data_IF_366414227200
#
_entry.id   IF_366414227200
#
_cell.length_a   1.000
_cell.length_b   1.000
_cell.length_c   1.000
_cell.angle_alpha   90.00
_cell.angle_beta   90.00
_cell.angle_gamma   90.00
#
_symmetry.space_group_name_H-M   'P 1'
#
loop_
_entity.id
_entity.type
_entity.pdbx_description
1 polymer ?
2 non-polymer ?
3 non-polymer ?
4 non-polymer ?
5 non-polymer ?
6 water ?
#
# COMPACT_ATOMS: atom_id res chain seq x y z
N UNK A 23 -12.86 -17.21 21.13
CA UNK A 23 -12.13 -16.03 20.63
C UNK A 23 -13.09 -15.15 19.82
N UNK A 24 -12.87 -13.85 19.86
CA UNK A 24 -13.68 -12.90 19.10
C UNK A 24 -13.47 -13.00 17.58
N UNK A 25 -14.51 -12.62 16.83
CA UNK A 25 -14.40 -12.51 15.40
C UNK A 25 -13.54 -11.29 15.04
N UNK A 26 -13.31 -11.10 13.75
CA UNK A 26 -12.57 -9.97 13.22
C UNK A 26 -13.54 -9.08 12.44
N UNK A 27 -13.20 -7.79 12.40
CA UNK A 27 -14.03 -6.79 11.76
C UNK A 27 -13.28 -6.28 10.53
N UNK A 28 -13.90 -6.45 9.37
CA UNK A 28 -13.36 -6.00 8.08
C UNK A 28 -14.28 -4.94 7.49
N UNK A 29 -13.71 -3.84 6.98
CA UNK A 29 -14.49 -2.85 6.32
C UNK A 29 -14.02 -2.69 4.84
N UNK A 30 -14.96 -2.35 3.97
CA UNK A 30 -14.70 -2.00 2.58
C UNK A 30 -14.95 -0.53 2.40
N UNK A 31 -14.04 0.15 1.72
CA UNK A 31 -14.15 1.57 1.49
C UNK A 31 -13.84 1.93 0.05
N UNK A 32 -14.32 3.10 -0.35
CA UNK A 32 -13.95 3.68 -1.64
C UNK A 32 -15.06 4.57 -2.14
N UNK A 33 -14.75 5.42 -3.09
CA UNK A 33 -15.74 6.32 -3.68
C UNK A 33 -16.67 5.58 -4.66
N UNK A 34 -16.10 4.63 -5.39
CA UNK A 34 -16.78 4.01 -6.55
C UNK A 34 -18.01 3.22 -6.14
N UNK A 38 -16.27 -2.55 -6.23
CA UNK A 38 -16.45 -2.26 -4.80
C UNK A 38 -17.59 -3.13 -4.27
N UNK A 39 -18.78 -2.97 -4.86
CA UNK A 39 -19.97 -3.79 -4.60
C UNK A 39 -19.81 -5.19 -5.15
N UNK A 40 -19.46 -5.27 -6.43
CA UNK A 40 -19.13 -6.53 -7.09
C UNK A 40 -18.18 -7.42 -6.26
N UNK A 41 -17.03 -6.84 -5.91
CA UNK A 41 -16.00 -7.57 -5.16
C UNK A 41 -16.39 -7.90 -3.74
N UNK A 42 -17.17 -7.04 -3.09
CA UNK A 42 -17.66 -7.29 -1.72
C UNK A 42 -18.45 -8.59 -1.57
N UNK A 43 -19.45 -8.81 -2.41
CA UNK A 43 -20.27 -10.02 -2.38
C UNK A 43 -19.40 -11.28 -2.57
N UNK A 44 -18.57 -11.27 -3.60
CA UNK A 44 -17.59 -12.35 -3.82
C UNK A 44 -16.68 -12.59 -2.61
N UNK A 45 -16.15 -11.52 -2.03
CA UNK A 45 -15.24 -11.64 -0.92
C UNK A 45 -15.93 -12.31 0.26
N UNK A 46 -17.15 -11.85 0.52
CA UNK A 46 -17.96 -12.42 1.60
C UNK A 46 -18.30 -13.91 1.40
N UNK A 47 -18.57 -14.31 0.17
CA UNK A 47 -18.81 -15.73 -0.12
C UNK A 47 -17.57 -16.59 0.18
N UNK A 48 -16.40 -16.12 -0.26
CA UNK A 48 -15.14 -16.81 0.02
C UNK A 48 -14.83 -16.86 1.52
N UNK A 49 -15.10 -15.77 2.21
CA UNK A 49 -14.89 -15.71 3.65
C UNK A 49 -15.80 -16.68 4.39
N UNK A 50 -17.08 -16.77 4.02
CA UNK A 50 -17.94 -17.72 4.71
C UNK A 50 -17.44 -19.15 4.47
N UNK A 51 -16.98 -19.43 3.27
CA UNK A 51 -16.35 -20.72 2.97
C UNK A 51 -15.17 -21.03 3.91
N UNK A 52 -14.35 -20.01 4.23
CA UNK A 52 -13.24 -20.22 5.18
C UNK A 52 -13.71 -20.29 6.63
N UNK A 53 -14.75 -19.54 7.00
CA UNK A 53 -15.19 -19.53 8.40
C UNK A 53 -16.09 -20.71 8.77
N UNK A 54 -16.90 -21.16 7.83
CA UNK A 54 -17.76 -22.34 8.05
C UNK A 54 -17.09 -23.51 8.76
N UNK A 55 -15.94 -23.99 8.26
CA UNK A 55 -15.19 -25.06 8.94
C UNK A 55 -14.79 -24.74 10.38
N UNK A 56 -14.58 -23.47 10.69
CA UNK A 56 -14.20 -23.05 12.02
C UNK A 56 -15.41 -22.84 12.94
N UNK A 57 -16.61 -23.12 12.43
CA UNK A 57 -17.84 -22.96 13.20
C UNK A 57 -18.33 -21.52 13.33
N UNK A 58 -17.93 -20.64 12.43
CA UNK A 58 -18.28 -19.24 12.52
C UNK A 58 -19.03 -18.74 11.29
N UNK A 59 -19.58 -17.54 11.38
CA UNK A 59 -20.32 -16.93 10.30
C UNK A 59 -19.91 -15.51 10.08
N UNK A 60 -20.19 -15.02 8.88
CA UNK A 60 -19.95 -13.64 8.54
C UNK A 60 -21.26 -12.90 8.62
N UNK A 61 -21.24 -11.77 9.31
CA UNK A 61 -22.33 -10.83 9.27
C UNK A 61 -21.92 -9.73 8.29
N UNK A 62 -22.67 -9.58 7.21
CA UNK A 62 -22.43 -8.56 6.18
C UNK A 62 -23.36 -7.40 6.47
N UNK A 63 -22.82 -6.20 6.43
CA UNK A 63 -23.58 -5.03 6.77
C UNK A 63 -23.03 -3.81 6.02
N UNK A 64 -23.59 -2.65 6.32
CA UNK A 64 -23.25 -1.43 5.60
C UNK A 64 -23.52 -0.21 6.43
N UNK A 65 -22.94 0.90 6.01
CA UNK A 65 -23.24 2.23 6.54
C UNK A 65 -23.30 3.17 5.31
N UNK A 66 -24.29 4.07 5.29
CA UNK A 66 -25.39 4.23 6.27
C UNK A 66 -26.44 3.12 6.15
N UNK A 67 -27.37 3.08 7.10
CA UNK A 67 -28.47 2.16 7.01
C UNK A 67 -28.18 0.78 7.57
N UNK A 68 -27.22 0.67 8.47
CA UNK A 68 -26.86 -0.59 9.02
C UNK A 68 -27.78 -1.05 10.12
N UNK A 69 -28.67 -0.18 10.58
CA UNK A 69 -29.73 -0.52 11.53
C UNK A 69 -30.97 0.26 11.09
N UNK A 70 -32.12 -0.11 11.61
CA UNK A 70 -33.34 0.72 11.41
C UNK A 70 -33.21 2.18 11.84
N UNK A 71 -32.63 2.41 13.01
CA UNK A 71 -32.31 3.76 13.45
C UNK A 71 -31.39 4.50 12.42
N UNK A 72 -30.37 3.80 11.94
CA UNK A 72 -29.45 4.35 10.88
C UNK A 72 -30.20 4.73 9.61
N UNK A 73 -31.16 3.91 9.22
CA UNK A 73 -32.06 4.25 8.11
C UNK A 73 -32.80 5.51 8.38
N UNK A 74 -33.37 5.64 9.56
CA UNK A 74 -34.10 6.83 9.94
C UNK A 74 -33.22 8.09 9.90
N UNK A 75 -32.02 7.99 10.47
CA UNK A 75 -31.10 9.13 10.50
C UNK A 75 -30.64 9.48 9.09
N UNK A 76 -30.45 8.47 8.25
CA UNK A 76 -30.13 8.74 6.85
C UNK A 76 -31.21 9.54 6.15
N UNK A 77 -32.47 9.20 6.41
CA UNK A 77 -33.57 9.93 5.81
C UNK A 77 -33.62 11.40 6.28
N UNK A 78 -33.40 11.61 7.56
CA UNK A 78 -33.29 12.96 8.12
C UNK A 78 -32.14 13.74 7.45
N UNK A 79 -30.99 13.10 7.30
CA UNK A 79 -29.83 13.75 6.70
C UNK A 79 -30.12 14.13 5.23
N UNK A 80 -30.90 13.30 4.53
CA UNK A 80 -31.28 13.59 3.14
C UNK A 80 -32.33 14.70 3.05
N UNK A 81 -33.15 14.87 4.08
CA UNK A 81 -34.33 15.73 4.02
C UNK A 81 -34.28 17.02 4.84
N UNK A 82 -33.49 17.07 5.90
CA UNK A 82 -33.53 18.22 6.82
C UNK A 82 -32.17 18.97 6.75
N UNK A 83 -32.15 20.14 6.10
CA UNK A 83 -30.90 20.93 6.18
C UNK A 83 -30.53 21.27 7.61
N UNK A 84 -29.24 21.23 7.86
CA UNK A 84 -28.73 21.48 9.22
C UNK A 84 -27.25 21.85 9.13
N UNK A 85 -26.67 22.24 10.25
CA UNK A 85 -25.23 22.53 10.34
C UNK A 85 -24.40 21.29 10.05
N UNK A 86 -23.24 21.49 9.45
CA UNK A 86 -22.37 20.38 9.09
C UNK A 86 -21.98 19.57 10.34
N UNK A 87 -21.83 20.26 11.48
CA UNK A 87 -21.41 19.57 12.71
C UNK A 87 -22.53 18.74 13.27
N UNK A 88 -23.74 19.26 13.11
CA UNK A 88 -24.92 18.49 13.46
C UNK A 88 -24.98 17.22 12.62
N UNK A 89 -24.67 17.33 11.33
CA UNK A 89 -24.70 16.13 10.47
C UNK A 89 -23.72 15.09 10.98
N UNK A 90 -22.52 15.52 11.37
CA UNK A 90 -21.49 14.63 11.82
C UNK A 90 -21.98 13.85 13.04
N UNK A 91 -22.62 14.57 13.96
CA UNK A 91 -23.12 13.92 15.18
C UNK A 91 -24.14 12.84 14.83
N UNK A 92 -25.04 13.12 13.88
CA UNK A 92 -26.01 12.13 13.48
C UNK A 92 -25.36 10.90 12.82
N UNK A 93 -24.30 11.14 12.03
CA UNK A 93 -23.58 10.03 11.42
C UNK A 93 -22.97 9.12 12.48
N UNK A 94 -22.31 9.72 13.46
CA UNK A 94 -21.65 8.96 14.47
C UNK A 94 -22.66 8.33 15.41
N UNK A 95 -23.81 8.97 15.61
CA UNK A 95 -24.92 8.32 16.35
C UNK A 95 -25.31 7.05 15.65
N UNK A 96 -25.50 7.10 14.32
CA UNK A 96 -25.84 5.92 13.58
C UNK A 96 -24.78 4.82 13.72
N UNK A 97 -23.51 5.21 13.64
CA UNK A 97 -22.42 4.29 13.85
C UNK A 97 -22.43 3.67 15.25
N UNK A 98 -22.65 4.49 16.26
CA UNK A 98 -22.71 3.98 17.62
C UNK A 98 -23.77 2.88 17.75
N UNK A 99 -24.93 3.08 17.16
CA UNK A 99 -25.95 2.07 17.24
C UNK A 99 -25.62 0.83 16.41
N UNK A 100 -24.99 1.05 15.27
CA UNK A 100 -24.53 -0.04 14.44
C UNK A 100 -23.58 -0.92 15.22
N UNK A 101 -22.64 -0.33 15.94
CA UNK A 101 -21.76 -1.11 16.83
C UNK A 101 -22.52 -1.86 17.92
N UNK A 102 -23.40 -1.14 18.64
CA UNK A 102 -24.14 -1.70 19.79
C UNK A 102 -25.08 -2.86 19.38
N UNK A 103 -25.74 -2.71 18.25
CA UNK A 103 -26.78 -3.63 17.84
C UNK A 103 -26.34 -4.77 16.90
N UNK A 104 -25.42 -4.49 15.99
CA UNK A 104 -24.98 -5.45 14.96
C UNK A 104 -23.51 -5.93 15.16
N UNK A 105 -22.56 -5.01 15.15
CA UNK A 105 -21.14 -5.38 15.02
C UNK A 105 -20.64 -6.04 16.28
N UNK A 106 -20.78 -5.35 17.41
CA UNK A 106 -20.20 -5.83 18.64
C UNK A 106 -20.81 -7.19 19.09
N UNK A 107 -22.14 -7.37 18.97
CA UNK A 107 -22.71 -8.67 19.32
C UNK A 107 -22.20 -9.82 18.48
N UNK A 108 -22.08 -9.57 17.17
CA UNK A 108 -21.46 -10.52 16.24
C UNK A 108 -19.99 -10.86 16.64
N UNK A 109 -19.16 -9.84 16.80
CA UNK A 109 -17.77 -10.08 17.18
C UNK A 109 -17.62 -10.84 18.50
N UNK A 110 -18.44 -10.46 19.51
CA UNK A 110 -18.45 -11.10 20.81
C UNK A 110 -18.82 -12.60 20.77
N UNK A 111 -19.68 -12.99 19.84
CA UNK A 111 -20.01 -14.39 19.75
C UNK A 111 -19.12 -15.19 18.78
N UNK A 112 -18.07 -14.54 18.26
CA UNK A 112 -17.10 -15.20 17.42
C UNK A 112 -17.34 -15.05 15.91
N UNK A 113 -18.47 -14.45 15.54
CA UNK A 113 -18.75 -14.17 14.13
C UNK A 113 -17.80 -13.07 13.64
N UNK A 114 -17.48 -13.09 12.35
CA UNK A 114 -16.76 -11.98 11.73
C UNK A 114 -17.74 -10.99 11.15
N UNK A 115 -17.32 -9.74 11.00
CA UNK A 115 -18.20 -8.75 10.40
C UNK A 115 -17.54 -8.10 9.20
N UNK A 116 -18.30 -7.93 8.12
CA UNK A 116 -17.81 -7.15 6.97
C UNK A 116 -18.77 -5.97 6.75
N UNK A 117 -18.28 -4.73 6.89
CA UNK A 117 -19.15 -3.56 6.63
C UNK A 117 -18.77 -2.84 5.37
N UNK A 118 -19.76 -2.61 4.51
CA UNK A 118 -19.62 -1.70 3.37
C UNK A 118 -19.68 -0.25 3.92
N UNK A 119 -18.49 0.30 4.17
CA UNK A 119 -18.20 1.59 4.76
C UNK A 119 -18.23 1.65 6.31
N UNK A 120 -17.43 2.57 6.84
CA UNK A 120 -17.34 2.80 8.25
C UNK A 120 -16.80 4.23 8.43
N UNK A 121 -16.11 4.48 9.52
CA UNK A 121 -15.63 5.81 9.88
C UNK A 121 -14.72 6.46 8.84
N UNK A 122 -13.89 5.66 8.17
CA UNK A 122 -13.03 6.22 7.09
C UNK A 122 -13.87 6.98 6.07
N UNK A 123 -15.04 6.43 5.70
CA UNK A 123 -15.96 7.11 4.75
C UNK A 123 -16.41 8.46 5.29
N UNK A 124 -16.72 8.52 6.57
CA UNK A 124 -17.08 9.82 7.16
C UNK A 124 -15.93 10.84 7.06
N UNK A 125 -14.70 10.44 7.43
CA UNK A 125 -13.56 11.34 7.22
C UNK A 125 -13.44 11.81 5.76
N UNK A 126 -13.47 10.84 4.85
CA UNK A 126 -13.27 11.13 3.44
C UNK A 126 -14.27 12.15 2.87
N UNK A 127 -15.56 11.86 3.02
CA UNK A 127 -16.58 12.74 2.48
C UNK A 127 -16.87 13.98 3.31
N UNK A 128 -16.94 13.82 4.64
CA UNK A 128 -17.26 14.98 5.48
C UNK A 128 -16.04 15.85 5.75
N UNK A 129 -14.88 15.21 6.01
CA UNK A 129 -13.61 15.92 6.19
C UNK A 129 -13.03 16.44 4.87
N UNK A 130 -12.62 15.53 4.02
CA UNK A 130 -12.11 15.94 2.69
C UNK A 130 -13.10 16.69 1.82
N UNK A 131 -14.21 16.04 1.49
CA UNK A 131 -15.20 16.63 0.64
C UNK A 131 -15.73 17.95 1.20
N UNK A 132 -16.26 17.91 2.43
CA UNK A 132 -17.02 19.05 2.96
C UNK A 132 -16.32 19.98 3.95
N UNK A 133 -15.09 19.66 4.33
CA UNK A 133 -14.28 20.55 5.13
C UNK A 133 -14.43 20.43 6.64
N UNK A 134 -15.12 19.40 7.16
CA UNK A 134 -15.19 19.24 8.62
C UNK A 134 -13.76 19.01 9.16
N UNK A 135 -13.34 19.77 10.19
CA UNK A 135 -11.95 19.67 10.68
C UNK A 135 -11.59 18.27 11.20
N UNK A 136 -10.37 17.86 10.92
CA UNK A 136 -9.87 16.53 11.26
C UNK A 136 -9.99 16.28 12.77
N UNK A 137 -9.70 17.29 13.59
CA UNK A 137 -9.74 17.05 15.06
C UNK A 137 -11.17 16.78 15.58
N UNK A 138 -12.15 17.44 14.97
CA UNK A 138 -13.55 17.18 15.34
C UNK A 138 -13.95 15.75 14.96
N UNK A 139 -13.53 15.33 13.77
CA UNK A 139 -13.76 13.97 13.32
C UNK A 139 -13.04 12.95 14.20
N UNK A 140 -11.79 13.18 14.56
CA UNK A 140 -11.07 12.22 15.38
C UNK A 140 -11.66 12.12 16.79
N UNK A 141 -12.14 13.26 17.30
CA UNK A 141 -12.77 13.29 18.62
C UNK A 141 -14.03 12.39 18.65
N UNK A 142 -14.87 12.46 17.63
CA UNK A 142 -16.05 11.58 17.57
C UNK A 142 -15.67 10.12 17.33
N UNK A 143 -14.65 9.88 16.50
CA UNK A 143 -14.20 8.47 16.28
C UNK A 143 -13.79 7.82 17.62
N UNK A 144 -12.98 8.55 18.39
CA UNK A 144 -12.53 8.09 19.69
C UNK A 144 -13.71 7.91 20.66
N UNK A 145 -14.67 8.82 20.61
CA UNK A 145 -15.85 8.74 21.51
C UNK A 145 -16.66 7.47 21.26
N UNK A 146 -16.89 7.17 19.97
CA UNK A 146 -17.71 6.06 19.59
C UNK A 146 -16.97 4.71 19.68
N UNK A 147 -15.69 4.70 19.34
CA UNK A 147 -14.94 3.46 19.16
C UNK A 147 -13.95 3.19 20.28
N UNK A 148 -13.61 4.23 21.06
CA UNK A 148 -12.51 4.11 22.03
C UNK A 148 -11.22 3.86 21.25
N UNK A 149 -10.51 2.80 21.56
CA UNK A 149 -9.37 2.43 20.69
C UNK A 149 -9.68 1.43 19.61
N UNK A 150 -10.93 1.03 19.48
CA UNK A 150 -11.38 0.00 18.53
C UNK A 150 -11.17 0.48 17.09
N UNK A 151 -10.56 -0.36 16.27
CA UNK A 151 -10.44 -0.12 14.85
C UNK A 151 -10.83 -1.41 14.14
N UNK A 152 -11.29 -1.32 12.89
CA UNK A 152 -11.35 -2.56 12.09
C UNK A 152 -9.98 -3.27 12.08
N UNK A 153 -10.03 -4.59 12.03
CA UNK A 153 -8.89 -5.43 11.90
C UNK A 153 -8.29 -5.30 10.50
N UNK A 154 -9.13 -5.01 9.52
CA UNK A 154 -8.68 -4.89 8.12
C UNK A 154 -9.60 -3.95 7.40
N UNK A 155 -9.05 -3.03 6.61
CA UNK A 155 -9.86 -2.20 5.75
C UNK A 155 -9.34 -2.30 4.33
N UNK A 156 -10.23 -2.67 3.42
CA UNK A 156 -9.88 -2.78 2.00
C UNK A 156 -10.43 -1.55 1.31
N UNK A 157 -9.51 -0.74 0.79
CA UNK A 157 -9.86 0.52 0.15
C UNK A 157 -9.71 0.34 -1.35
N UNK A 158 -10.81 0.56 -2.09
CA UNK A 158 -10.84 0.44 -3.52
C UNK A 158 -10.62 1.85 -3.97
N UNK A 159 -9.37 2.12 -4.33
CA UNK A 159 -8.97 3.43 -4.84
C UNK A 159 -9.30 3.51 -6.30
N UNK A 160 -9.59 4.73 -6.73
CA UNK A 160 -9.99 5.02 -8.09
C UNK A 160 -9.04 6.09 -8.61
N UNK A 161 -7.82 5.71 -9.05
CA UNK A 161 -6.79 6.67 -9.37
C UNK A 161 -7.03 7.37 -10.71
N UNK A 162 -6.43 8.54 -10.90
CA UNK A 162 -6.72 9.25 -12.14
C UNK A 162 -6.15 8.57 -13.43
N UNK A 163 -5.15 7.70 -13.28
CA UNK A 163 -4.56 6.96 -14.42
C UNK A 163 -4.63 5.44 -14.22
N UNK A 164 -4.48 4.70 -15.31
CA UNK A 164 -4.40 3.22 -15.25
C UNK A 164 -2.95 2.75 -15.41
N UNK A 165 -2.41 2.18 -14.34
CA UNK A 165 -1.07 1.64 -14.34
C UNK A 165 -0.90 0.53 -15.38
N UNK A 166 -1.92 -0.34 -15.57
CA UNK A 166 -1.87 -1.41 -16.61
C UNK A 166 -2.11 -0.92 -18.06
N UNK A 167 -2.11 0.41 -18.24
CA UNK A 167 -2.21 1.07 -19.56
C UNK A 167 -1.52 2.45 -19.60
N UNK A 168 -0.55 2.72 -18.71
CA UNK A 168 -0.07 4.12 -18.55
C UNK A 168 0.59 4.69 -19.79
N UNK A 169 1.37 3.89 -20.51
CA UNK A 169 2.04 4.39 -21.71
C UNK A 169 1.09 4.53 -22.91
N UNK A 170 -0.08 3.89 -22.88
CA UNK A 170 -1.05 3.93 -24.00
C UNK A 170 -2.34 4.70 -23.75
N UNK A 171 -2.57 5.15 -22.53
CA UNK A 171 -3.78 5.89 -22.20
C UNK A 171 -3.48 6.90 -21.11
N UNK A 172 -3.90 8.14 -21.31
CA UNK A 172 -3.65 9.24 -20.37
C UNK A 172 -4.94 10.05 -20.18
N UNK A 173 -5.37 10.18 -18.94
CA UNK A 173 -6.47 11.07 -18.62
C UNK A 173 -5.87 12.45 -18.52
N UNK A 174 -6.45 13.43 -19.22
CA UNK A 174 -5.88 14.77 -19.21
C UNK A 174 -6.06 15.42 -17.82
N UNK A 175 -5.01 16.12 -17.35
CA UNK A 175 -4.98 16.65 -15.98
C UNK A 175 -6.16 17.53 -15.66
N UNK A 179 -10.21 22.17 -11.96
CA UNK A 179 -11.34 21.32 -11.66
C UNK A 179 -12.59 22.16 -11.37
N UNK A 180 -13.77 21.62 -11.68
CA UNK A 180 -15.06 22.15 -11.23
C UNK A 180 -15.28 21.76 -9.75
N UNK A 181 -16.40 22.18 -9.14
CA UNK A 181 -16.65 21.87 -7.71
C UNK A 181 -16.83 20.38 -7.48
N UNK A 182 -17.52 19.70 -8.41
CA UNK A 182 -17.82 18.29 -8.23
C UNK A 182 -16.52 17.50 -8.31
N UNK A 183 -15.69 17.86 -9.29
CA UNK A 183 -14.34 17.31 -9.44
C UNK A 183 -13.43 17.51 -8.22
N UNK A 184 -13.39 18.75 -7.73
CA UNK A 184 -12.60 19.12 -6.57
C UNK A 184 -13.06 18.32 -5.32
N UNK A 185 -14.38 18.13 -5.16
CA UNK A 185 -14.95 17.39 -4.05
C UNK A 185 -14.48 15.94 -4.09
N UNK A 186 -14.59 15.31 -5.26
CA UNK A 186 -14.18 13.91 -5.38
C UNK A 186 -12.68 13.74 -5.22
N UNK A 187 -11.89 14.69 -5.73
CA UNK A 187 -10.43 14.67 -5.53
C UNK A 187 -10.03 14.79 -4.05
N UNK A 188 -10.68 15.69 -3.31
CA UNK A 188 -10.44 15.81 -1.87
C UNK A 188 -10.88 14.56 -1.10
N UNK A 189 -11.96 13.93 -1.55
CA UNK A 189 -12.51 12.77 -0.89
C UNK A 189 -11.53 11.61 -1.07
N UNK A 190 -11.06 11.46 -2.31
CA UNK A 190 -10.08 10.42 -2.62
C UNK A 190 -8.80 10.61 -1.82
N UNK A 191 -8.35 11.85 -1.73
CA UNK A 191 -7.13 12.21 -1.02
C UNK A 191 -7.21 11.95 0.51
N UNK A 192 -8.37 12.20 1.10
CA UNK A 192 -8.55 11.92 2.49
C UNK A 192 -8.59 10.41 2.79
N UNK A 193 -9.24 9.63 1.93
CA UNK A 193 -9.17 8.18 2.07
C UNK A 193 -7.73 7.69 2.05
N UNK A 194 -6.95 8.19 1.08
CA UNK A 194 -5.53 7.83 1.02
C UNK A 194 -4.73 8.28 2.21
N UNK A 195 -5.03 9.46 2.75
CA UNK A 195 -4.36 9.91 3.97
C UNK A 195 -4.64 8.99 5.15
N UNK A 196 -5.90 8.62 5.32
CA UNK A 196 -6.32 7.70 6.39
C UNK A 196 -5.59 6.37 6.23
N UNK A 197 -5.49 5.91 4.99
CA UNK A 197 -4.84 4.64 4.69
C UNK A 197 -3.37 4.72 5.07
N UNK A 198 -2.70 5.79 4.65
CA UNK A 198 -1.26 5.93 4.92
C UNK A 198 -0.95 6.01 6.39
N UNK A 199 -1.83 6.67 7.16
CA UNK A 199 -1.71 6.82 8.61
C UNK A 199 -1.94 5.51 9.40
N UNK A 200 -2.59 4.51 8.79
CA UNK A 200 -2.98 3.26 9.46
C UNK A 200 -2.37 2.06 8.75
N UNK A 201 -1.01 1.97 8.75
CA UNK A 201 -0.34 0.94 7.95
C UNK A 201 -0.65 -0.49 8.37
N UNK A 202 -1.05 -0.72 9.62
CA UNK A 202 -1.36 -2.09 10.05
C UNK A 202 -2.77 -2.55 9.68
N UNK A 203 -3.56 -1.65 9.12
CA UNK A 203 -4.99 -1.90 8.91
C UNK A 203 -5.43 -1.97 7.45
N UNK A 204 -4.75 -1.26 6.56
CA UNK A 204 -5.23 -1.07 5.22
C UNK A 204 -4.62 -1.99 4.15
N UNK A 205 -5.46 -2.42 3.22
CA UNK A 205 -5.03 -2.97 1.93
C UNK A 205 -5.64 -2.07 0.86
N UNK A 206 -4.79 -1.45 0.06
CA UNK A 206 -5.25 -0.62 -1.05
C UNK A 206 -5.33 -1.49 -2.31
N UNK A 207 -6.51 -1.49 -2.91
CA UNK A 207 -6.73 -2.11 -4.19
C UNK A 207 -6.92 -1.04 -5.28
N UNK A 208 -6.13 -1.12 -6.35
CA UNK A 208 -6.29 -0.23 -7.50
C UNK A 208 -7.43 -0.83 -8.33
N UNK A 209 -8.58 -0.18 -8.25
CA UNK A 209 -9.79 -0.71 -8.86
C UNK A 209 -9.83 -0.51 -10.39
N UNK A 210 -8.79 0.15 -10.96
CA UNK A 210 -8.67 0.31 -12.40
C UNK A 210 -8.05 -0.94 -13.06
N UNK A 211 -7.43 -1.81 -12.26
CA UNK A 211 -6.84 -3.08 -12.75
C UNK A 211 -7.93 -4.04 -13.26
N UNK A 212 -7.54 -5.01 -14.11
CA UNK A 212 -8.44 -6.08 -14.49
C UNK A 212 -9.04 -6.82 -13.26
N UNK A 213 -10.27 -7.34 -13.43
CA UNK A 213 -11.00 -8.03 -12.36
C UNK A 213 -10.17 -9.19 -11.82
N UNK A 214 -9.49 -9.92 -12.71
CA UNK A 214 -8.73 -11.08 -12.31
C UNK A 214 -7.53 -10.69 -11.45
N UNK A 215 -6.94 -9.52 -11.69
CA UNK A 215 -5.85 -9.07 -10.84
C UNK A 215 -6.40 -8.71 -9.48
N UNK A 216 -7.49 -7.94 -9.45
CA UNK A 216 -8.16 -7.54 -8.18
C UNK A 216 -8.50 -8.79 -7.36
N UNK A 217 -9.13 -9.78 -8.00
CA UNK A 217 -9.47 -11.03 -7.35
C UNK A 217 -8.26 -11.82 -6.83
N UNK A 218 -7.13 -11.83 -7.57
CA UNK A 218 -5.89 -12.45 -7.01
C UNK A 218 -5.38 -11.73 -5.77
N UNK A 219 -5.32 -10.40 -5.82
CA UNK A 219 -4.97 -9.64 -4.65
C UNK A 219 -5.91 -9.98 -3.46
N UNK A 220 -7.21 -10.04 -3.70
CA UNK A 220 -8.18 -10.34 -2.61
C UNK A 220 -8.07 -11.79 -2.08
N UNK A 221 -7.72 -12.74 -2.94
CA UNK A 221 -7.42 -14.10 -2.55
C UNK A 221 -6.21 -14.10 -1.63
N UNK A 222 -5.21 -13.27 -1.91
CA UNK A 222 -4.07 -13.15 -1.03
C UNK A 222 -4.46 -12.62 0.35
N UNK A 223 -5.37 -11.65 0.39
CA UNK A 223 -5.89 -11.13 1.66
C UNK A 223 -6.62 -12.23 2.45
N UNK A 224 -7.54 -12.91 1.78
CA UNK A 224 -8.26 -14.04 2.36
C UNK A 224 -7.33 -15.13 2.92
N UNK A 225 -6.30 -15.51 2.17
CA UNK A 225 -5.33 -16.49 2.66
C UNK A 225 -4.56 -15.98 3.89
N UNK A 226 -4.48 -14.67 4.08
CA UNK A 226 -3.70 -14.05 5.17
C UNK A 226 -4.50 -13.77 6.45
N UNK A 227 -5.82 -13.92 6.39
CA UNK A 227 -6.66 -13.51 7.52
C UNK A 227 -6.68 -14.56 8.62
N UNK B 23 19.89 -7.98 -28.46
CA UNK B 23 18.85 -7.77 -27.42
C UNK B 23 19.44 -6.90 -26.30
N UNK B 24 18.66 -5.95 -25.82
CA UNK B 24 19.03 -5.22 -24.60
C UNK B 24 19.19 -6.18 -23.41
N UNK B 25 20.03 -5.82 -22.44
CA UNK B 25 20.05 -6.55 -21.17
C UNK B 25 18.85 -6.20 -20.32
N UNK B 26 18.73 -6.85 -19.18
CA UNK B 26 17.63 -6.55 -18.24
C UNK B 26 18.13 -5.84 -16.99
N UNK B 27 17.19 -5.14 -16.34
CA UNK B 27 17.46 -4.37 -15.15
C UNK B 27 16.69 -4.97 -14.00
N UNK B 28 17.43 -5.36 -12.97
CA UNK B 28 16.88 -5.97 -11.78
C UNK B 28 17.21 -5.07 -10.60
N UNK B 29 16.22 -4.86 -9.71
CA UNK B 29 16.47 -4.13 -8.47
C UNK B 29 16.17 -4.98 -7.25
N UNK B 30 16.92 -4.73 -6.17
CA UNK B 30 16.62 -5.30 -4.88
C UNK B 30 16.09 -4.17 -3.98
N UNK B 31 15.03 -4.48 -3.23
CA UNK B 31 14.41 -3.52 -2.30
C UNK B 31 14.12 -4.16 -0.95
N UNK B 32 13.83 -3.32 0.03
CA UNK B 32 13.40 -3.77 1.34
C UNK B 32 13.90 -2.87 2.43
N UNK B 33 13.23 -2.91 3.58
CA UNK B 33 13.64 -2.08 4.70
C UNK B 33 14.93 -2.57 5.40
N UNK B 34 15.34 -3.83 5.18
CA UNK B 34 16.70 -4.34 5.58
C UNK B 34 17.71 -3.24 5.83
N UNK B 38 19.05 -8.45 2.55
CA UNK B 38 18.98 -7.87 1.20
C UNK B 38 20.38 -7.85 0.60
N UNK B 39 21.24 -6.94 1.06
CA UNK B 39 22.63 -6.87 0.58
C UNK B 39 23.37 -8.21 0.75
N UNK B 40 23.00 -9.00 1.77
CA UNK B 40 23.53 -10.38 1.90
C UNK B 40 23.31 -11.24 0.64
N UNK B 41 22.04 -11.56 0.33
CA UNK B 41 21.66 -12.38 -0.82
C UNK B 41 21.99 -11.76 -2.17
N UNK B 42 22.22 -10.46 -2.15
CA UNK B 42 22.51 -9.74 -3.39
C UNK B 42 23.80 -10.27 -4.02
N UNK B 43 24.84 -10.44 -3.21
CA UNK B 43 26.13 -10.93 -3.68
C UNK B 43 25.97 -12.30 -4.30
N UNK B 44 25.34 -13.19 -3.55
CA UNK B 44 25.01 -14.52 -4.02
C UNK B 44 24.25 -14.51 -5.34
N UNK B 45 23.20 -13.70 -5.39
CA UNK B 45 22.32 -13.62 -6.55
C UNK B 45 23.10 -13.16 -7.80
N UNK B 46 23.92 -12.13 -7.61
CA UNK B 46 24.72 -11.59 -8.71
C UNK B 46 25.77 -12.58 -9.23
N UNK B 47 26.34 -13.39 -8.34
CA UNK B 47 27.29 -14.44 -8.72
C UNK B 47 26.61 -15.48 -9.59
N UNK B 48 25.44 -15.94 -9.15
CA UNK B 48 24.67 -16.88 -9.94
C UNK B 48 24.31 -16.30 -11.29
N UNK B 49 23.84 -15.06 -11.29
CA UNK B 49 23.44 -14.41 -12.53
C UNK B 49 24.63 -14.28 -13.51
N UNK B 50 25.81 -13.93 -12.99
CA UNK B 50 26.99 -13.79 -13.84
C UNK B 50 27.39 -15.13 -14.46
N UNK B 51 27.27 -16.21 -13.68
CA UNK B 51 27.49 -17.57 -14.19
C UNK B 51 26.59 -17.89 -15.39
N UNK B 52 25.32 -17.50 -15.30
CA UNK B 52 24.38 -17.72 -16.42
C UNK B 52 24.67 -16.82 -17.62
N UNK B 53 25.12 -15.60 -17.37
CA UNK B 53 25.28 -14.62 -18.46
C UNK B 53 26.61 -14.71 -19.21
N UNK B 54 27.67 -15.10 -18.49
CA UNK B 54 29.03 -15.15 -19.06
C UNK B 54 29.16 -15.95 -20.36
N UNK B 55 28.59 -17.17 -20.41
CA UNK B 55 28.55 -17.96 -21.66
C UNK B 55 27.93 -17.18 -22.81
N UNK B 56 26.92 -16.33 -22.52
CA UNK B 56 26.26 -15.52 -23.56
C UNK B 56 26.99 -14.23 -23.91
N UNK B 57 28.18 -14.02 -23.37
CA UNK B 57 28.99 -12.83 -23.68
C UNK B 57 28.58 -11.56 -22.95
N UNK B 58 27.66 -11.69 -22.00
CA UNK B 58 27.09 -10.57 -21.26
C UNK B 58 27.62 -10.53 -19.83
N UNK B 59 27.62 -9.34 -19.24
CA UNK B 59 28.17 -9.14 -17.92
C UNK B 59 27.14 -8.51 -17.04
N UNK B 60 27.36 -8.57 -15.74
CA UNK B 60 26.49 -7.89 -14.78
C UNK B 60 27.20 -6.66 -14.27
N UNK B 61 26.49 -5.54 -14.27
CA UNK B 61 26.93 -4.34 -13.62
C UNK B 61 26.12 -4.32 -12.32
N UNK B 62 26.80 -4.34 -11.17
CA UNK B 62 26.17 -4.23 -9.87
C UNK B 62 26.35 -2.78 -9.42
N UNK B 63 25.25 -2.21 -8.93
CA UNK B 63 25.23 -0.81 -8.58
C UNK B 63 24.29 -0.60 -7.42
N UNK B 64 24.10 0.64 -7.00
CA UNK B 64 23.30 0.95 -5.82
C UNK B 64 22.79 2.38 -5.91
N UNK B 65 21.76 2.66 -5.11
CA UNK B 65 21.27 3.99 -4.87
C UNK B 65 21.00 4.11 -3.37
N UNK B 66 21.36 5.24 -2.75
CA UNK B 66 22.11 6.38 -3.26
C UNK B 66 23.59 6.09 -3.58
N UNK B 67 24.25 7.00 -4.29
CA UNK B 67 25.69 6.93 -4.49
C UNK B 67 26.12 6.05 -5.65
N UNK B 68 25.21 5.86 -6.61
CA UNK B 68 25.49 5.09 -7.81
C UNK B 68 26.39 5.74 -8.86
N UNK B 69 26.68 7.05 -8.72
CA UNK B 69 27.63 7.78 -9.52
C UNK B 69 28.35 8.78 -8.56
N UNK B 70 29.39 9.41 -9.06
CA UNK B 70 30.04 10.47 -8.31
C UNK B 70 29.06 11.58 -7.95
N UNK B 71 28.25 12.02 -8.91
CA UNK B 71 27.26 13.04 -8.61
C UNK B 71 26.28 12.56 -7.50
N UNK B 72 25.82 11.32 -7.58
CA UNK B 72 24.98 10.76 -6.54
C UNK B 72 25.61 10.74 -5.16
N UNK B 73 26.91 10.46 -5.09
CA UNK B 73 27.62 10.49 -3.79
C UNK B 73 27.63 11.93 -3.26
N UNK B 74 27.85 12.88 -4.16
CA UNK B 74 27.88 14.29 -3.79
C UNK B 74 26.52 14.75 -3.23
N UNK B 75 25.46 14.40 -3.95
CA UNK B 75 24.11 14.76 -3.53
C UNK B 75 23.75 14.08 -2.23
N UNK B 76 24.18 12.85 -2.05
CA UNK B 76 23.95 12.13 -0.79
C UNK B 76 24.59 12.88 0.38
N UNK B 77 25.81 13.39 0.20
CA UNK B 77 26.46 14.18 1.25
C UNK B 77 25.67 15.46 1.57
N UNK B 78 25.14 16.10 0.53
CA UNK B 78 24.35 17.34 0.69
C UNK B 78 23.10 17.02 1.51
N UNK B 79 22.44 15.92 1.14
CA UNK B 79 21.22 15.52 1.83
C UNK B 79 21.50 15.21 3.29
N UNK B 80 22.69 14.70 3.57
CA UNK B 80 23.05 14.36 4.95
C UNK B 80 23.45 15.59 5.76
N UNK B 81 23.86 16.68 5.11
CA UNK B 81 24.46 17.80 5.81
C UNK B 81 23.72 19.17 5.78
N UNK B 82 22.84 19.37 4.80
CA UNK B 82 22.12 20.64 4.65
C UNK B 82 20.62 20.40 4.75
N UNK B 83 20.04 20.82 5.88
CA UNK B 83 18.60 20.73 6.03
C UNK B 83 17.90 21.52 4.90
N UNK B 84 16.80 20.96 4.42
CA UNK B 84 16.06 21.56 3.33
C UNK B 84 14.63 21.07 3.33
N UNK B 85 13.83 21.62 2.44
CA UNK B 85 12.42 21.17 2.29
C UNK B 85 12.34 19.73 1.77
N UNK B 86 11.34 19.00 2.27
CA UNK B 86 11.17 17.60 1.84
C UNK B 86 11.11 17.48 0.30
N UNK B 87 10.44 18.46 -0.32
CA UNK B 87 10.28 18.45 -1.76
C UNK B 87 11.59 18.72 -2.46
N UNK B 88 12.42 19.60 -1.90
CA UNK B 88 13.76 19.81 -2.45
C UNK B 88 14.56 18.47 -2.42
N UNK B 89 14.52 17.81 -1.25
CA UNK B 89 15.18 16.54 -1.10
C UNK B 89 14.79 15.57 -2.22
N UNK B 90 13.49 15.50 -2.52
CA UNK B 90 12.99 14.59 -3.55
C UNK B 90 13.62 14.88 -4.91
N UNK B 91 13.69 16.17 -5.21
CA UNK B 91 14.26 16.57 -6.48
C UNK B 91 15.72 16.14 -6.56
N UNK B 92 16.45 16.26 -5.45
CA UNK B 92 17.85 15.85 -5.46
C UNK B 92 17.96 14.32 -5.61
N UNK B 93 17.04 13.58 -4.99
CA UNK B 93 17.03 12.13 -5.14
C UNK B 93 16.78 11.69 -6.59
N UNK B 94 15.85 12.36 -7.25
CA UNK B 94 15.55 12.02 -8.63
C UNK B 94 16.62 12.55 -9.58
N UNK B 95 17.31 13.65 -9.22
CA UNK B 95 18.50 14.10 -9.98
C UNK B 95 19.60 13.03 -10.02
N UNK B 96 19.93 12.53 -8.83
CA UNK B 96 20.89 11.44 -8.70
C UNK B 96 20.46 10.26 -9.54
N UNK B 97 19.16 9.93 -9.46
CA UNK B 97 18.65 8.83 -10.28
C UNK B 97 18.76 9.05 -11.77
N UNK B 98 18.43 10.25 -12.23
CA UNK B 98 18.50 10.57 -13.64
C UNK B 98 19.92 10.36 -14.16
N UNK B 99 20.92 10.80 -13.40
CA UNK B 99 22.32 10.59 -13.79
C UNK B 99 22.75 9.11 -13.72
N UNK B 100 22.25 8.39 -12.72
CA UNK B 100 22.53 6.97 -12.59
C UNK B 100 22.05 6.25 -13.82
N UNK B 101 20.88 6.65 -14.31
CA UNK B 101 20.36 6.08 -15.55
C UNK B 101 21.18 6.44 -16.80
N UNK B 102 21.52 7.73 -16.93
CA UNK B 102 22.27 8.19 -18.08
C UNK B 102 23.70 7.64 -18.14
N UNK B 103 24.34 7.52 -16.98
CA UNK B 103 25.75 7.21 -16.97
C UNK B 103 26.03 5.72 -16.76
N UNK B 104 25.21 5.04 -15.96
CA UNK B 104 25.49 3.65 -15.64
C UNK B 104 24.49 2.67 -16.22
N UNK B 105 23.22 2.86 -15.86
CA UNK B 105 22.22 1.89 -16.17
C UNK B 105 21.93 1.75 -17.67
N UNK B 106 21.49 2.82 -18.31
CA UNK B 106 21.10 2.74 -19.72
C UNK B 106 22.25 2.32 -20.67
N UNK B 107 23.45 2.92 -20.53
CA UNK B 107 24.53 2.41 -21.41
C UNK B 107 24.84 0.92 -21.25
N UNK B 108 24.75 0.41 -20.01
CA UNK B 108 24.96 -1.01 -19.76
C UNK B 108 23.87 -1.86 -20.46
N UNK B 109 22.60 -1.51 -20.25
CA UNK B 109 21.49 -2.23 -20.88
C UNK B 109 21.62 -2.20 -22.43
N UNK B 110 21.98 -1.03 -22.96
CA UNK B 110 22.00 -0.81 -24.41
C UNK B 110 23.05 -1.72 -25.09
N UNK B 111 24.12 -2.07 -24.39
CA UNK B 111 25.13 -2.91 -24.98
C UNK B 111 24.93 -4.38 -24.64
N UNK B 112 23.88 -4.69 -23.88
CA UNK B 112 23.51 -6.06 -23.60
C UNK B 112 23.85 -6.55 -22.20
N UNK B 113 24.53 -5.73 -21.41
CA UNK B 113 24.87 -6.10 -20.04
C UNK B 113 23.61 -5.99 -19.19
N UNK B 114 23.55 -6.81 -18.14
CA UNK B 114 22.44 -6.74 -17.19
C UNK B 114 22.90 -5.88 -16.06
N UNK B 115 21.96 -5.23 -15.39
CA UNK B 115 22.27 -4.35 -14.28
C UNK B 115 21.45 -4.76 -13.05
N UNK B 116 22.11 -4.89 -11.91
CA UNK B 116 21.43 -5.15 -10.64
C UNK B 116 21.72 -3.94 -9.75
N UNK B 117 20.67 -3.23 -9.34
CA UNK B 117 20.82 -2.11 -8.40
C UNK B 117 20.23 -2.44 -7.03
N UNK B 118 21.06 -2.21 -5.99
CA UNK B 118 20.60 -2.20 -4.63
C UNK B 118 19.85 -0.88 -4.45
N UNK B 119 18.53 -0.98 -4.60
CA UNK B 119 17.52 0.10 -4.44
C UNK B 119 17.38 0.94 -5.72
N UNK B 120 16.16 1.42 -5.92
CA UNK B 120 15.80 2.28 -7.07
C UNK B 120 14.58 3.12 -6.63
N UNK B 121 13.69 3.46 -7.55
CA UNK B 121 12.62 4.42 -7.27
C UNK B 121 11.64 3.91 -6.23
N UNK B 122 11.37 2.61 -6.20
CA UNK B 122 10.47 2.04 -5.14
C UNK B 122 10.92 2.45 -3.73
N UNK B 123 12.23 2.42 -3.46
CA UNK B 123 12.82 2.93 -2.22
C UNK B 123 12.40 4.34 -1.89
N UNK B 124 12.47 5.24 -2.88
CA UNK B 124 12.08 6.62 -2.71
C UNK B 124 10.62 6.75 -2.33
N UNK B 125 9.77 6.06 -3.07
CA UNK B 125 8.38 6.03 -2.70
C UNK B 125 8.15 5.52 -1.26
N UNK B 126 8.81 4.41 -0.91
CA UNK B 126 8.55 3.77 0.38
C UNK B 126 8.95 4.69 1.56
N UNK B 127 10.18 5.22 1.52
CA UNK B 127 10.71 6.01 2.62
C UNK B 127 10.24 7.48 2.59
N UNK B 128 10.30 8.11 1.41
CA UNK B 128 9.89 9.54 1.33
C UNK B 128 8.39 9.71 1.38
N UNK B 129 7.69 8.81 0.68
CA UNK B 129 6.23 8.81 0.63
C UNK B 129 5.62 8.19 1.85
N UNK B 130 5.82 6.90 2.00
CA UNK B 130 5.25 6.18 3.17
C UNK B 130 5.79 6.71 4.47
N UNK B 131 7.11 6.67 4.64
CA UNK B 131 7.73 7.11 5.86
C UNK B 131 7.55 8.59 6.14
N UNK B 132 7.88 9.44 5.16
CA UNK B 132 7.93 10.89 5.40
C UNK B 132 6.72 11.70 4.91
N UNK B 133 5.78 11.07 4.23
CA UNK B 133 4.52 11.72 3.86
C UNK B 133 4.57 12.54 2.58
N UNK B 134 5.64 12.46 1.79
CA UNK B 134 5.70 13.20 0.52
C UNK B 134 4.55 12.70 -0.36
N UNK B 135 3.77 13.62 -0.98
CA UNK B 135 2.59 13.14 -1.70
C UNK B 135 2.89 12.20 -2.88
N UNK B 136 2.06 11.16 -3.01
CA UNK B 136 2.28 10.16 -4.05
C UNK B 136 2.25 10.81 -5.44
N UNK B 137 1.37 11.78 -5.63
CA UNK B 137 1.28 12.45 -6.96
C UNK B 137 2.61 13.16 -7.37
N UNK B 138 3.27 13.78 -6.40
CA UNK B 138 4.57 14.40 -6.63
C UNK B 138 5.62 13.34 -7.01
N UNK B 139 5.62 12.22 -6.28
CA UNK B 139 6.57 11.15 -6.49
C UNK B 139 6.40 10.58 -7.87
N UNK B 140 5.15 10.28 -8.24
CA UNK B 140 4.86 9.75 -9.58
C UNK B 140 5.25 10.67 -10.74
N UNK B 141 5.04 11.99 -10.57
CA UNK B 141 5.46 12.93 -11.60
C UNK B 141 6.96 12.89 -11.84
N UNK B 142 7.74 12.77 -10.79
CA UNK B 142 9.21 12.73 -10.97
C UNK B 142 9.62 11.42 -11.58
N UNK B 143 8.94 10.32 -11.19
CA UNK B 143 9.21 8.99 -11.77
C UNK B 143 8.98 9.02 -13.26
N UNK B 144 7.84 9.56 -13.70
CA UNK B 144 7.54 9.66 -15.13
C UNK B 144 8.55 10.60 -15.84
N UNK B 145 8.94 11.68 -15.16
CA UNK B 145 9.82 12.67 -15.78
C UNK B 145 11.20 12.07 -16.03
N UNK B 146 11.72 11.37 -15.03
CA UNK B 146 13.07 10.78 -15.08
C UNK B 146 13.15 9.54 -15.97
N UNK B 147 12.12 8.72 -15.90
CA UNK B 147 12.13 7.35 -16.45
C UNK B 147 11.26 7.20 -17.71
N UNK B 148 10.35 8.15 -17.95
CA UNK B 148 9.40 7.95 -19.06
C UNK B 148 8.69 6.64 -18.80
N UNK B 149 8.74 5.72 -19.76
CA UNK B 149 8.15 4.39 -19.55
C UNK B 149 9.07 3.31 -18.98
N UNK B 150 10.28 3.67 -18.58
CA UNK B 150 11.27 2.69 -18.14
C UNK B 150 10.97 2.20 -16.74
N UNK B 151 11.02 0.89 -16.59
CA UNK B 151 10.91 0.27 -15.29
C UNK B 151 11.90 -0.86 -15.20
N UNK B 152 12.29 -1.23 -13.97
CA UNK B 152 13.00 -2.47 -13.85
C UNK B 152 12.20 -3.62 -14.44
N UNK B 153 12.93 -4.59 -15.01
CA UNK B 153 12.33 -5.80 -15.49
C UNK B 153 11.87 -6.66 -14.32
N UNK B 154 12.60 -6.57 -13.22
CA UNK B 154 12.28 -7.37 -12.05
C UNK B 154 12.76 -6.63 -10.82
N UNK B 155 11.96 -6.66 -9.77
CA UNK B 155 12.32 -6.09 -8.50
C UNK B 155 12.13 -7.17 -7.44
N UNK B 156 13.20 -7.48 -6.72
CA UNK B 156 13.12 -8.45 -5.64
C UNK B 156 12.94 -7.67 -4.34
N UNK B 157 11.75 -7.76 -3.77
CA UNK B 157 11.42 -7.07 -2.51
C UNK B 157 11.59 -8.00 -1.31
N UNK B 158 12.55 -7.68 -0.46
CA UNK B 158 12.74 -8.40 0.80
C UNK B 158 11.84 -7.80 1.85
N UNK B 159 10.67 -8.41 2.00
CA UNK B 159 9.68 -7.96 2.99
C UNK B 159 10.13 -8.32 4.41
N UNK B 160 9.76 -7.46 5.36
CA UNK B 160 10.06 -7.67 6.76
C UNK B 160 8.70 -7.62 7.46
N UNK B 161 8.04 -8.79 7.60
CA UNK B 161 6.71 -8.91 8.19
C UNK B 161 6.78 -8.81 9.71
N UNK B 162 5.65 -8.50 10.36
CA UNK B 162 5.74 -8.25 11.81
C UNK B 162 6.01 -9.53 12.63
N UNK B 163 5.62 -10.70 12.11
CA UNK B 163 5.85 -11.99 12.76
C UNK B 163 6.56 -12.99 11.82
N UNK B 164 6.95 -14.14 12.35
CA UNK B 164 7.70 -15.15 11.58
C UNK B 164 6.72 -16.23 11.17
N UNK B 165 6.41 -16.35 9.87
CA UNK B 165 5.40 -17.33 9.41
C UNK B 165 5.83 -18.78 9.73
N UNK B 166 7.14 -19.06 9.65
CA UNK B 166 7.70 -20.38 9.92
C UNK B 166 7.80 -20.72 11.43
N UNK B 167 7.34 -19.81 12.28
CA UNK B 167 7.29 -20.00 13.72
C UNK B 167 6.05 -19.29 14.28
N UNK B 168 4.94 -19.34 13.57
CA UNK B 168 3.78 -18.51 13.87
C UNK B 168 3.10 -18.84 15.19
N UNK B 169 3.00 -20.12 15.54
CA UNK B 169 2.36 -20.47 16.80
C UNK B 169 3.30 -20.42 18.01
N UNK B 170 4.62 -20.42 17.75
CA UNK B 170 5.59 -20.52 18.82
C UNK B 170 6.44 -19.32 19.17
N UNK B 171 6.25 -18.20 18.46
CA UNK B 171 6.96 -16.96 18.70
C UNK B 171 6.11 -15.74 18.35
N UNK B 172 6.08 -14.75 19.24
CA UNK B 172 5.35 -13.51 18.99
C UNK B 172 6.20 -12.32 19.40
N UNK B 173 6.42 -11.39 18.49
CA UNK B 173 7.09 -10.13 18.83
C UNK B 173 6.03 -9.20 19.41
N UNK B 174 6.24 -8.77 20.64
CA UNK B 174 5.21 -8.02 21.36
C UNK B 174 5.18 -6.57 20.90
N UNK B 175 3.98 -6.05 20.67
CA UNK B 175 3.84 -4.62 20.36
C UNK B 175 3.87 -3.72 21.59
N UNK B 176 4.13 -2.44 21.40
CA UNK B 176 3.88 -1.47 22.45
C UNK B 176 2.39 -1.18 22.47
N UNK B 177 1.84 -0.81 23.63
CA UNK B 177 0.42 -0.43 23.68
C UNK B 177 0.19 0.75 22.74
N UNK B 178 1.13 1.70 22.72
CA UNK B 178 1.12 2.81 21.77
C UNK B 178 2.32 2.68 20.82
N UNK B 179 2.06 2.51 19.53
CA UNK B 179 3.16 2.31 18.60
C UNK B 179 4.07 3.52 18.58
N UNK B 180 5.38 3.31 18.60
CA UNK B 180 6.33 4.42 18.57
C UNK B 180 6.42 5.09 17.18
N UNK B 181 6.92 6.32 17.12
CA UNK B 181 7.12 7.04 15.86
C UNK B 181 8.02 6.25 14.92
N UNK B 182 9.08 5.65 15.45
CA UNK B 182 10.02 4.92 14.61
C UNK B 182 9.39 3.67 14.02
N UNK B 183 8.70 2.90 14.86
CA UNK B 183 8.02 1.69 14.40
C UNK B 183 6.94 2.03 13.38
N UNK B 184 6.22 3.12 13.64
CA UNK B 184 5.15 3.55 12.75
C UNK B 184 5.77 3.97 11.39
N UNK B 185 6.95 4.60 11.38
CA UNK B 185 7.67 4.95 10.15
C UNK B 185 8.00 3.71 9.32
N UNK B 186 8.54 2.70 9.97
CA UNK B 186 8.88 1.48 9.29
C UNK B 186 7.66 0.73 8.79
N UNK B 187 6.58 0.75 9.56
CA UNK B 187 5.31 0.14 9.12
C UNK B 187 4.82 0.79 7.85
N UNK B 188 4.84 2.13 7.79
CA UNK B 188 4.39 2.85 6.61
C UNK B 188 5.31 2.59 5.43
N UNK B 189 6.60 2.51 5.70
CA UNK B 189 7.55 2.28 4.65
C UNK B 189 7.32 0.89 4.06
N UNK B 190 7.12 -0.11 4.92
CA UNK B 190 6.81 -1.48 4.51
C UNK B 190 5.52 -1.50 3.71
N UNK B 191 4.49 -0.81 4.18
CA UNK B 191 3.18 -0.82 3.50
C UNK B 191 3.26 -0.19 2.10
N UNK B 192 4.04 0.87 1.94
CA UNK B 192 4.20 1.50 0.64
C UNK B 192 4.94 0.63 -0.38
N UNK B 193 6.01 -0.04 0.06
CA UNK B 193 6.66 -1.06 -0.75
C UNK B 193 5.64 -2.13 -1.21
N UNK B 194 4.81 -2.63 -0.31
CA UNK B 194 3.78 -3.61 -0.72
C UNK B 194 2.78 -3.02 -1.67
N UNK B 195 2.43 -1.74 -1.48
CA UNK B 195 1.49 -1.07 -2.37
C UNK B 195 2.10 -0.99 -3.76
N UNK B 196 3.38 -0.64 -3.83
CA UNK B 196 4.07 -0.61 -5.10
C UNK B 196 4.07 -2.00 -5.78
N UNK B 197 4.36 -3.05 -5.00
CA UNK B 197 4.35 -4.44 -5.49
C UNK B 197 3.01 -4.84 -6.08
N UNK B 198 1.96 -4.51 -5.38
CA UNK B 198 0.61 -4.86 -5.78
C UNK B 198 0.18 -4.11 -7.02
N UNK B 199 0.74 -2.92 -7.20
CA UNK B 199 0.41 -2.08 -8.31
C UNK B 199 1.17 -2.54 -9.55
N UNK B 200 2.33 -3.17 -9.37
CA UNK B 200 3.10 -3.64 -10.53
C UNK B 200 3.49 -5.10 -10.33
N UNK B 201 2.50 -6.00 -10.25
CA UNK B 201 2.83 -7.37 -9.84
C UNK B 201 3.63 -8.18 -10.90
N UNK B 202 3.58 -7.75 -12.15
CA UNK B 202 4.38 -8.34 -13.23
C UNK B 202 5.86 -8.11 -13.03
N UNK B 203 6.20 -7.17 -12.16
CA UNK B 203 7.56 -6.74 -11.96
C UNK B 203 8.15 -7.26 -10.64
N UNK B 204 7.31 -7.53 -9.64
CA UNK B 204 7.81 -7.81 -8.30
C UNK B 204 7.86 -9.32 -7.97
N UNK B 205 8.91 -9.70 -7.25
CA UNK B 205 8.94 -10.94 -6.50
C UNK B 205 9.05 -10.55 -5.02
N UNK B 206 8.17 -11.06 -4.16
CA UNK B 206 8.21 -10.77 -2.71
C UNK B 206 8.87 -11.93 -1.91
N UNK B 207 10.00 -11.66 -1.27
CA UNK B 207 10.67 -12.63 -0.45
C UNK B 207 10.34 -12.32 1.04
N UNK B 208 9.91 -13.34 1.78
CA UNK B 208 9.78 -13.18 3.24
C UNK B 208 11.17 -13.38 3.90
N UNK B 209 11.75 -12.27 4.34
CA UNK B 209 13.08 -12.20 4.94
C UNK B 209 13.15 -13.02 6.23
N UNK B 210 12.02 -13.32 6.86
CA UNK B 210 12.02 -14.09 8.12
C UNK B 210 12.22 -15.58 7.89
N UNK B 211 12.10 -16.03 6.63
CA UNK B 211 12.21 -17.47 6.35
C UNK B 211 13.65 -17.95 6.48
N UNK B 212 13.83 -19.29 6.65
CA UNK B 212 15.19 -19.84 6.64
C UNK B 212 15.94 -19.49 5.35
N UNK B 213 17.24 -19.26 5.46
CA UNK B 213 18.10 -18.90 4.32
C UNK B 213 17.86 -19.85 3.18
N UNK B 214 17.79 -21.13 3.51
CA UNK B 214 17.63 -22.17 2.48
C UNK B 214 16.31 -21.99 1.68
N UNK B 215 15.25 -21.52 2.34
CA UNK B 215 13.99 -21.25 1.65
C UNK B 215 14.12 -20.03 0.73
N UNK B 216 14.79 -18.99 1.23
CA UNK B 216 15.03 -17.75 0.44
C UNK B 216 15.87 -18.09 -0.81
N UNK B 217 16.96 -18.83 -0.60
CA UNK B 217 17.78 -19.30 -1.73
C UNK B 217 17.00 -20.15 -2.73
N UNK B 218 16.16 -21.07 -2.25
CA UNK B 218 15.34 -21.87 -3.17
C UNK B 218 14.47 -20.95 -4.04
N UNK B 219 13.79 -19.99 -3.41
CA UNK B 219 12.91 -19.08 -4.14
C UNK B 219 13.70 -18.26 -5.18
N UNK B 220 14.87 -17.76 -4.78
CA UNK B 220 15.70 -16.95 -5.67
C UNK B 220 16.31 -17.76 -6.81
N UNK B 221 16.66 -19.02 -6.51
CA UNK B 221 17.01 -19.99 -7.55
C UNK B 221 15.93 -20.09 -8.62
N UNK B 222 14.68 -20.21 -8.18
CA UNK B 222 13.53 -20.22 -9.08
C UNK B 222 13.40 -18.96 -9.90
N UNK B 223 13.59 -17.81 -9.28
CA UNK B 223 13.66 -16.56 -10.03
C UNK B 223 14.76 -16.58 -11.08
N UNK B 224 15.96 -16.98 -10.70
CA UNK B 224 17.06 -17.00 -11.63
C UNK B 224 16.77 -17.92 -12.82
N UNK B 225 16.14 -19.07 -12.56
CA UNK B 225 15.78 -20.02 -13.60
C UNK B 225 14.78 -19.47 -14.63
N UNK B 226 13.97 -18.49 -14.23
CA UNK B 226 12.94 -17.93 -15.11
C UNK B 226 13.35 -16.61 -15.78
N UNK B 227 14.55 -16.12 -15.50
CA UNK B 227 15.01 -14.84 -16.04
C UNK B 227 15.42 -14.94 -17.49
#
# INVERSE_FOLDING_TARGET
>A
MAHHHHHHMGTLEAQTQGPGSMARGKFITFEGIDGAGKTTHLQWFCDRLQERLGPAGRHVVVTREPGGTRLGETLREILLNQPMDLETEALLMFAGRREHLALVIEPALARGDWVVSDRFTDATFAYQGGGRGLPRDKLEALERWVQGGFQPDLTVLFDVPPQIASARRGAVRMPDKFESESDAFFARTRAEYLRRAQEAPHRFVIVDSSEPIAQIRKQLEGVLAAL
>B
MAHHHHHHMGTLEAQTQGPGSMARGKFITFEGIDGAGKTTHLQWFCDRLQERLGPAGRHVVVTREPGGTRLGETLREILLNQPMDLETEALLMFAGRREHLALVIEPALARGDWVVSDRFTDATFAYQGGGRGLPRDKLEALERWVQGGFQPDLTVLFDVPPQIASARRGAVRMPDKFESESDAFFARTRAEYLRRAQEAPHRFVIVDSSEPIAQIRKQLEGVLAAL
#
